data_IF_722740866472
#
_entry.id   IF_722740866472
#
_cell.length_a   1.000
_cell.length_b   1.000
_cell.length_c   1.000
_cell.angle_alpha   90.00
_cell.angle_beta   90.00
_cell.angle_gamma   90.00
#
_symmetry.space_group_name_H-M   'P 1'
#
loop_
_entity.id
_entity.type
_entity.pdbx_description
1 polymer ?
#
# COMPACT_ATOMS: atom_id res chain seq x y z
N UNK A 1 41.35 45.46 29.57
CA UNK A 1 41.81 44.33 28.80
C UNK A 1 40.93 45.19 27.32
N UNK A 2 41.02 45.29 25.90
CA UNK A 2 40.59 46.24 24.97
C UNK A 2 40.07 44.84 24.16
N UNK A 3 39.07 44.90 24.32
CA UNK A 3 38.47 44.25 23.32
C UNK A 3 38.35 45.01 21.95
N UNK A 4 39.04 44.23 21.27
CA UNK A 4 38.96 43.86 20.01
C UNK A 4 37.71 43.95 19.18
N UNK A 5 36.06 44.78 18.84
CA UNK A 5 35.42 45.47 18.40
C UNK A 5 35.23 44.35 16.71
N UNK A 6 34.15 43.31 16.66
CA UNK A 6 34.13 42.89 15.24
C UNK A 6 33.65 43.85 14.67
N UNK A 7 34.56 44.03 12.98
CA UNK A 7 33.95 45.08 12.57
C UNK A 7 32.63 44.56 11.37
N UNK A 8 32.09 45.42 10.86
CA UNK A 8 30.41 44.88 9.97
C UNK A 8 30.77 44.06 9.44
N UNK A 9 32.41 44.56 8.61
CA UNK A 9 32.62 43.55 7.32
C UNK A 9 32.91 42.07 7.61
N UNK A 10 33.84 41.68 9.25
CA UNK A 10 33.52 40.42 8.98
C UNK A 10 32.35 39.33 9.29
N UNK A 11 31.61 40.68 9.90
CA UNK A 11 29.69 39.99 10.57
C UNK A 11 29.69 39.31 8.75
N UNK A 12 29.63 40.47 8.18
CA UNK A 12 28.74 40.39 6.44
C UNK A 12 29.67 38.99 5.97
N UNK A 13 30.74 38.79 5.78
CA UNK A 13 31.66 38.09 5.24
C UNK A 13 30.94 36.42 5.48
N UNK A 14 31.29 36.51 7.35
CA UNK A 14 30.48 35.13 8.20
C UNK A 14 29.41 34.55 7.66
N UNK A 15 28.23 35.12 7.53
CA UNK A 15 26.67 35.13 7.01
C UNK A 15 27.16 35.21 5.87
N UNK A 16 27.65 35.28 4.77
CA UNK A 16 28.00 34.90 3.31
C UNK A 16 28.42 33.73 2.99
N UNK A 17 29.23 33.19 3.91
CA UNK A 17 29.50 31.66 3.64
C UNK A 17 28.62 31.06 4.45
N UNK A 18 28.23 30.92 5.76
CA UNK A 18 27.00 30.38 6.32
C UNK A 18 26.35 29.68 4.87
N UNK A 19 25.66 31.46 5.02
CA UNK A 19 24.40 31.52 3.69
C UNK A 19 24.63 30.26 2.51
N UNK A 20 25.85 30.48 1.84
CA UNK A 20 26.26 29.56 0.39
C UNK A 20 26.30 28.13 1.15
N UNK A 21 26.93 27.68 2.57
CA UNK A 21 27.11 26.63 2.88
C UNK A 21 25.72 25.62 2.83
N UNK A 22 24.85 26.63 3.37
CA UNK A 22 23.34 26.31 3.96
C UNK A 22 22.50 25.82 3.05
N UNK A 23 22.91 27.05 1.93
CA UNK A 23 22.13 26.57 0.32
C UNK A 23 22.67 25.53 -0.04
N UNK A 24 23.29 24.80 0.25
CA UNK A 24 24.49 23.50 -0.37
C UNK A 24 23.57 22.76 -0.06
N UNK A 25 24.10 22.63 1.06
CA UNK A 25 23.80 21.56 2.74
C UNK A 25 22.21 21.07 2.60
N UNK A 26 21.11 22.16 2.34
CA UNK A 26 19.89 21.74 2.87
C UNK A 26 19.35 20.92 1.35
N UNK A 27 19.34 21.14 0.42
CA UNK A 27 18.46 20.06 -1.00
C UNK A 27 18.89 18.64 -0.66
N UNK A 28 20.79 18.63 0.21
CA UNK A 28 21.00 17.55 -0.09
C UNK A 28 20.62 16.38 1.33
N UNK A 29 20.31 17.15 2.43
CA UNK A 29 19.96 16.94 3.65
C UNK A 29 18.31 16.58 3.67
N UNK A 30 17.78 17.28 2.77
CA UNK A 30 16.22 16.80 2.86
C UNK A 30 16.28 15.87 1.73
N UNK A 31 17.27 15.07 0.67
CA UNK A 31 17.34 14.02 0.09
C UNK A 31 17.37 12.85 1.03
N UNK A 32 18.68 13.16 1.78
CA UNK A 32 19.49 12.16 2.34
C UNK A 32 17.94 11.48 3.27
N UNK A 33 17.11 13.16 4.03
CA UNK A 33 16.21 12.51 4.78
C UNK A 33 14.91 11.35 4.45
N UNK A 34 15.21 11.94 3.25
CA UNK A 34 13.81 10.88 2.19
C UNK A 34 14.11 9.63 2.10
N UNK A 35 15.12 9.67 1.37
CA UNK A 35 16.07 7.81 1.50
C UNK A 35 15.44 7.74 2.92
N UNK A 36 15.72 8.07 4.71
CA UNK A 36 15.65 7.16 5.28
C UNK A 36 14.53 6.97 5.22
N UNK A 37 13.40 7.49 5.03
CA UNK A 37 11.90 7.70 5.01
C UNK A 37 11.45 6.46 4.34
N UNK A 38 12.04 6.62 3.33
CA UNK A 38 11.93 5.87 2.33
C UNK A 38 12.31 4.07 2.51
N UNK A 39 13.68 4.06 3.20
CA UNK A 39 14.41 2.48 3.51
C UNK A 39 13.12 2.45 4.84
N UNK A 40 12.54 2.79 5.72
CA UNK A 40 11.60 2.60 7.14
C UNK A 40 10.64 1.96 6.40
N UNK A 41 10.28 2.86 5.14
CA UNK A 41 9.00 2.36 4.64
C UNK A 41 8.56 0.86 4.42
N UNK A 42 9.90 0.77 3.61
CA UNK A 42 10.19 -0.47 2.94
C UNK A 42 10.28 -1.52 3.66
N UNK A 43 10.67 -1.23 5.13
CA UNK A 43 11.02 -2.02 6.14
C UNK A 43 9.71 -2.00 6.78
N UNK A 44 8.82 -1.35 6.84
CA UNK A 44 7.68 -1.52 7.44
C UNK A 44 7.03 -2.58 6.97
N UNK A 45 6.80 -2.22 5.62
CA UNK A 45 6.15 -2.90 4.27
C UNK A 45 6.28 -4.50 4.47
N UNK A 46 7.88 -4.57 4.91
CA UNK A 46 8.19 -6.15 4.41
C UNK A 46 8.21 -6.78 6.04
N UNK A 47 7.62 -6.24 7.22
CA UNK A 47 6.80 -6.81 8.53
C UNK A 47 5.67 -7.39 8.18
N UNK A 48 4.96 -6.31 7.27
CA UNK A 48 3.58 -6.84 7.13
C UNK A 48 3.75 -8.09 6.20
N UNK A 49 4.54 -8.39 4.96
CA UNK A 49 4.43 -9.59 4.21
C UNK A 49 5.16 -10.37 4.95
N UNK A 50 6.15 -10.49 6.16
CA UNK A 50 6.44 -11.40 6.91
C UNK A 50 5.13 -11.87 7.67
N UNK A 51 4.19 -11.16 8.30
CA UNK A 51 3.35 -11.09 9.06
C UNK A 51 1.99 -11.95 8.50
N UNK A 52 1.96 -11.75 7.02
CA UNK A 52 0.81 -12.40 6.40
C UNK A 52 1.43 -13.65 6.19
N UNK A 53 2.69 -13.73 5.82
CA UNK A 53 3.42 -15.30 5.37
C UNK A 53 3.55 -16.39 6.66
N UNK A 54 3.78 -15.54 8.01
CA UNK A 54 3.46 -15.94 9.13
C UNK A 54 2.27 -17.02 9.44
N UNK A 55 0.91 -15.45 9.63
CA UNK A 55 0.07 -16.33 8.99
C UNK A 55 -0.26 -17.38 8.43
N UNK A 56 0.06 -17.20 6.99
CA UNK A 56 -0.20 -18.33 5.93
C UNK A 56 0.52 -19.97 6.35
N UNK A 57 1.58 -19.76 6.70
CA UNK A 57 2.11 -20.86 7.66
C UNK A 57 1.41 -21.61 8.63
N UNK A 58 0.84 -21.07 9.36
CA UNK A 58 0.12 -21.46 10.72
C UNK A 58 -1.31 -21.65 10.23
N UNK A 59 -2.08 -21.40 9.17
CA UNK A 59 -3.27 -21.54 8.96
C UNK A 59 -3.32 -22.66 7.52
N UNK A 60 -2.41 -23.51 7.52
CA UNK A 60 -2.72 -24.85 6.41
C UNK A 60 -2.78 -23.70 5.24
N UNK A 61 -1.68 -22.72 4.53
CA UNK A 61 -1.12 -22.18 3.63
C UNK A 61 -2.21 -21.39 3.00
N UNK A 62 -3.36 -20.86 4.10
CA UNK A 62 -4.38 -20.28 3.43
C UNK A 62 -4.16 -18.17 3.61
N UNK A 63 -4.26 -18.12 2.87
CA UNK A 63 -4.36 -15.90 3.10
C UNK A 63 -5.85 -15.97 4.05
N UNK A 64 -5.47 -14.63 4.96
CA UNK A 64 -6.50 -14.04 5.54
C UNK A 64 -7.59 -13.75 4.60
N UNK A 65 -8.61 -13.80 5.25
CA UNK A 65 -9.73 -12.84 4.12
C UNK A 65 -9.66 -11.19 4.37
N UNK A 66 -9.86 -10.50 3.30
CA UNK A 66 -10.18 -8.80 3.55
C UNK A 66 -10.70 -8.43 4.31
N UNK A 67 -11.95 -9.07 4.89
CA UNK A 67 -12.62 -8.67 6.00
C UNK A 67 -14.05 -9.27 6.53
N UNK A 68 -14.56 -9.65 7.52
CA UNK A 68 -15.59 -10.45 7.54
C UNK A 68 -16.20 -9.40 9.24
N UNK A 69 -17.61 -10.15 9.29
CA UNK A 69 -18.29 -9.09 10.74
C UNK A 69 -17.73 -10.46 11.67
N UNK A 70 -17.51 -9.88 12.64
CA UNK A 70 -17.18 -10.50 13.77
C UNK A 70 -17.76 -10.05 15.00
N UNK A 71 -17.62 -10.58 16.30
CA UNK A 71 -17.94 -10.11 17.50
C UNK A 71 -16.56 -10.39 18.79
N UNK A 72 -16.61 -9.43 19.75
CA UNK A 72 -15.25 -9.16 20.52
C UNK A 72 -16.41 -8.59 21.89
N UNK A 73 -17.13 -9.90 22.78
CA UNK A 73 -17.42 -9.71 23.66
C UNK A 73 -18.93 -9.37 23.43
N UNK A 74 -19.59 -8.77 23.39
CA UNK A 74 -21.15 -7.99 22.91
C UNK A 74 -20.57 -6.74 21.99
N UNK A 75 -19.61 -6.29 21.92
CA UNK A 75 -19.37 -5.66 20.27
C UNK A 75 -19.23 -5.97 19.16
N UNK A 76 -19.87 -5.72 18.30
CA UNK A 76 -19.66 -6.19 16.68
C UNK A 76 -18.48 -5.22 16.08
N UNK A 77 -17.98 -5.85 15.39
CA UNK A 77 -16.27 -5.33 14.56
C UNK A 77 -15.87 -6.22 13.21
N UNK A 78 -15.15 -5.25 13.11
CA UNK A 78 -14.81 -5.77 11.53
C UNK A 78 -13.73 -6.20 11.81
N UNK A 79 -13.65 -7.78 11.75
CA UNK A 79 -12.41 -8.03 11.28
C UNK A 79 -11.59 -8.57 10.30
N UNK A 80 -10.42 -7.90 10.14
CA UNK A 80 -9.72 -7.35 8.51
C UNK A 80 -8.67 -8.33 8.45
N UNK A 81 -8.36 -8.46 7.17
CA UNK A 81 -6.92 -8.90 7.14
C UNK A 81 -5.64 -8.74 8.09
N UNK A 82 -5.50 -7.27 8.26
CA UNK A 82 -4.82 -6.57 9.42
C UNK A 82 -5.19 -7.07 10.73
N UNK A 83 -5.88 -7.17 11.04
CA UNK A 83 -6.44 -7.71 12.68
C UNK A 83 -6.01 -9.42 12.60
N UNK A 84 -6.22 -10.18 11.44
CA UNK A 84 -5.73 -11.62 11.22
C UNK A 84 -4.36 -11.55 11.93
N UNK A 85 -3.51 -10.78 10.90
CA UNK A 85 -1.30 -10.71 10.90
C UNK A 85 -1.11 -9.93 12.46
N UNK A 86 -2.04 -9.28 12.98
CA UNK A 86 -1.86 -8.90 14.25
C UNK A 86 -1.08 -9.15 15.10
N UNK A 87 -1.16 -10.90 15.46
CA UNK A 87 -0.26 -11.45 16.32
C UNK A 87 0.82 -11.64 16.10
N UNK A 88 1.40 -11.52 14.48
CA UNK A 88 2.71 -11.59 13.99
C UNK A 88 3.53 -10.28 13.82
N UNK A 89 2.93 -9.02 14.00
CA UNK A 89 3.01 -7.53 13.56
C UNK A 89 3.45 -7.49 15.48
N UNK A 90 4.35 -6.78 15.22
CA UNK A 90 5.52 -6.74 16.92
C UNK A 90 5.22 -4.78 17.44
N UNK A 91 5.09 -4.55 16.26
CA UNK A 91 4.50 -2.98 16.45
C UNK A 91 3.71 -2.03 15.76
N UNK A 92 2.93 -1.09 16.51
CA UNK A 92 1.51 -0.31 15.92
C UNK A 92 2.29 0.68 14.82
N UNK A 93 3.56 1.07 15.15
CA UNK A 93 3.86 2.10 14.11
C UNK A 93 4.19 1.51 12.74
N UNK A 94 4.15 0.37 12.44
CA UNK A 94 4.55 -0.11 11.11
C UNK A 94 3.49 0.37 10.08
N UNK A 95 1.85 0.37 10.68
CA UNK A 95 0.75 0.68 10.13
C UNK A 95 0.99 1.83 9.53
N UNK A 96 1.94 2.97 9.61
CA UNK A 96 2.20 3.99 9.09
C UNK A 96 3.22 3.97 8.65
N UNK A 97 3.13 5.02 7.28
CA UNK A 97 4.61 5.14 6.48
C UNK A 97 4.87 6.77 6.88
N UNK A 98 6.59 6.45 7.32
CA UNK A 98 6.85 7.64 8.02
C UNK A 98 6.70 9.10 6.84
N UNK A 99 6.40 9.17 5.36
CA UNK A 99 6.28 9.92 4.52
C UNK A 99 4.99 10.20 4.13
N UNK A 100 4.09 9.40 4.75
CA UNK A 100 2.27 9.66 4.85
C UNK A 100 1.84 8.92 6.10
N UNK A 101 1.79 9.80 7.10
CA UNK A 101 1.43 9.39 8.46
C UNK A 101 0.23 9.67 8.68
N UNK A 102 -0.97 8.88 9.03
CA UNK A 102 -2.36 9.23 9.57
C UNK A 102 -2.85 9.67 8.00
N UNK A 103 -2.68 9.07 7.01
CA UNK A 103 -3.12 9.01 5.49
C UNK A 103 -4.68 8.24 5.53
N UNK A 104 -4.66 7.36 6.17
CA UNK A 104 -6.44 6.75 5.68
C UNK A 104 -6.51 6.42 7.81
N UNK A 105 -7.86 6.93 7.82
CA UNK A 105 -8.36 6.96 9.21
C UNK A 105 -9.30 5.51 9.48
N UNK A 106 -8.98 4.20 9.28
CA UNK A 106 -9.89 2.98 9.60
C UNK A 106 -10.89 2.77 9.87
N UNK A 107 -10.57 3.20 11.48
CA UNK A 107 -11.81 2.85 12.69
C UNK A 107 -12.50 4.16 12.43
N UNK A 108 -12.12 5.42 11.86
CA UNK A 108 -13.58 6.14 11.63
C UNK A 108 -14.12 5.26 10.38
N UNK A 109 -13.63 4.71 9.42
CA UNK A 109 -14.12 4.62 8.32
C UNK A 109 -15.06 3.34 8.72
N UNK A 110 -14.93 2.31 9.39
CA UNK A 110 -15.60 1.20 9.76
C UNK A 110 -16.90 1.70 10.14
N UNK A 111 -16.80 2.60 11.31
CA UNK A 111 -17.92 3.10 12.52
C UNK A 111 -18.69 4.34 11.22
N UNK A 112 -18.11 4.66 10.36
CA UNK A 112 -19.53 5.48 9.61
C UNK A 112 -19.78 4.21 8.45
N UNK A 113 -18.98 3.36 7.64
CA UNK A 113 -20.00 2.80 6.68
C UNK A 113 -20.88 1.57 7.79
N UNK A 114 -20.70 1.11 8.52
CA UNK A 114 -20.99 0.13 9.45
C UNK A 114 -21.26 -0.06 10.74
N UNK A 115 -20.88 1.19 11.08
CA UNK A 115 -21.89 1.62 12.82
C UNK A 115 -21.13 0.53 14.26
N UNK A 116 -19.84 0.13 13.50
CA UNK A 116 -18.95 -0.48 14.34
C UNK A 116 -17.60 -0.37 14.19
N UNK A 117 -16.49 -0.47 15.20
CA UNK A 117 -15.29 -0.22 14.91
C UNK A 117 -14.29 -1.76 14.07
N UNK A 118 -13.38 -1.38 13.89
CA UNK A 118 -11.86 -3.14 13.44
C UNK A 118 -11.93 -3.39 15.00
N UNK A 119 -11.95 -4.46 14.89
CA UNK A 119 -11.73 -5.84 15.94
C UNK A 119 -10.41 -5.25 16.49
N UNK A 120 -9.36 -5.39 16.11
CA UNK A 120 -7.95 -4.76 16.49
C UNK A 120 -8.31 -3.53 17.04
N UNK A 121 -8.68 -2.38 16.48
CA UNK A 121 -8.76 -0.88 16.94
C UNK A 121 -7.51 -0.40 16.04
N UNK A 122 -6.90 -0.58 15.17
CA UNK A 122 -5.72 0.22 14.18
C UNK A 122 -6.67 1.33 13.60
N UNK A 123 -5.78 2.47 14.16
CA UNK A 123 -6.81 3.78 13.82
C UNK A 123 -6.17 4.18 12.32
N UNK A 124 -4.49 4.45 12.65
CA UNK A 124 -3.87 4.78 11.04
C UNK A 124 -3.56 3.77 10.60
N UNK A 125 -3.70 4.16 9.05
CA UNK A 125 -3.61 3.05 7.60
C UNK A 125 -2.47 3.80 6.71
N UNK A 126 -1.52 3.76 5.96
CA UNK A 126 -0.90 4.32 5.26
C UNK A 126 -0.29 2.97 3.84
N UNK A 127 -0.95 1.98 3.75
CA UNK A 127 -1.02 0.86 3.07
C UNK A 127 -2.19 0.39 2.43
N UNK A 128 -2.21 0.32 1.13
CA UNK A 128 -3.48 -0.81 0.71
C UNK A 128 -3.28 -2.23 0.17
N UNK A 129 -3.91 -2.90 0.84
CA UNK A 129 -4.05 -4.29 0.41
C UNK A 129 -4.59 -4.96 -0.65
N UNK A 130 -3.74 -5.80 -1.98
CA UNK A 130 -4.00 -6.45 -2.74
C UNK A 130 -5.40 -7.16 -2.39
N UNK A 131 -6.72 -7.14 -2.64
CA UNK A 131 -8.08 -7.46 -2.15
C UNK A 131 -8.37 -8.50 -3.60
N UNK A 132 -6.85 -8.57 -4.69
CA UNK A 132 -7.18 -9.88 -5.39
C UNK A 132 -6.50 -11.12 -4.94
N UNK A 133 -5.57 -11.09 -3.22
CA UNK A 133 -5.01 -11.99 -2.86
C UNK A 133 -5.58 -12.10 -1.64
N UNK A 134 -5.99 -11.45 -0.28
CA UNK A 134 -6.80 -11.56 0.34
C UNK A 134 -8.45 -11.12 -0.19
N UNK A 135 -8.80 -13.09 -0.34
CA UNK A 135 -10.77 -12.74 -1.05
C UNK A 135 -11.58 -12.37 0.64
N UNK A 136 -12.91 -12.03 0.02
CA UNK A 136 -13.80 -11.72 1.19
C UNK A 136 -14.53 -13.27 2.15
N UNK A 137 -14.15 -14.22 1.26
CA UNK A 137 -14.70 -15.73 1.68
C UNK A 137 -16.07 -15.71 1.58
N UNK A 138 -16.62 -17.09 1.86
CA UNK A 138 -17.51 -17.68 2.06
C UNK A 138 -18.85 -16.98 2.69
N UNK A 139 -19.91 -16.49 2.27
CA UNK A 139 -20.90 -15.73 3.23
C UNK A 139 -20.67 -14.18 3.33
N UNK A 140 -20.15 -13.93 2.89
CA UNK A 140 -19.45 -12.19 3.34
C UNK A 140 -20.96 -11.61 3.44
N UNK A 141 -21.14 -11.25 4.81
CA UNK A 141 -22.51 -10.30 4.77
C UNK A 141 -21.79 -8.85 4.72
N UNK A 142 -20.83 -8.80 4.89
CA UNK A 142 -20.02 -6.94 4.72
C UNK A 142 -20.05 -6.80 3.28
N UNK A 143 -19.41 -7.51 2.32
CA UNK A 143 -19.14 -7.18 0.72
C UNK A 143 -20.20 -7.82 -0.21
N UNK A 144 -20.62 -8.44 0.24
CA UNK A 144 -21.18 -9.38 -0.41
C UNK A 144 -20.64 -10.82 -1.25
N UNK A 145 -19.25 -10.69 -1.14
CA UNK A 145 -18.79 -11.83 -1.58
C UNK A 145 -18.69 -12.94 -1.09
N UNK A 146 -18.42 -14.30 -2.16
CA UNK A 146 -18.53 -15.80 -2.05
C UNK A 146 -17.54 -16.32 -2.27
N UNK A 147 -16.31 -15.44 -2.15
CA UNK A 147 -15.04 -16.12 -2.97
C UNK A 147 -14.39 -16.82 -1.72
N UNK A 148 -14.11 -18.14 -1.70
CA UNK A 148 -12.86 -18.86 -0.88
C UNK A 148 -11.48 -18.14 -0.99
N UNK A 149 -10.87 -17.83 0.51
CA UNK A 149 -9.74 -17.49 0.80
C UNK A 149 -8.99 -18.20 0.02
N UNK A 150 -7.37 -17.73 -0.61
CA UNK A 150 -6.96 -18.17 -1.92
C UNK A 150 -5.57 -18.88 -0.92
N UNK A 151 -5.05 -20.15 -1.24
CA UNK A 151 -4.23 -20.83 -1.20
C UNK A 151 -2.74 -20.05 -1.84
N UNK A 152 -1.28 -20.76 -0.68
CA UNK A 152 -0.18 -20.45 -1.36
C UNK A 152 -0.23 -21.21 -2.46
N UNK A 153 -0.49 -22.69 -1.90
CA UNK A 153 -0.42 -23.35 -3.45
C UNK A 153 -1.21 -22.85 -4.77
N UNK A 154 -1.99 -22.25 -4.36
CA UNK A 154 -2.88 -21.57 -5.71
C UNK A 154 -1.77 -20.63 -6.53
N UNK A 155 -1.05 -19.71 -6.19
CA UNK A 155 -0.05 -19.10 -6.45
C UNK A 155 0.89 -19.45 -7.22
N UNK A 156 0.75 -19.25 -8.32
CA UNK A 156 2.07 -19.91 -9.24
C UNK A 156 3.31 -18.72 -9.20
N UNK A 157 3.43 -18.00 -8.63
CA UNK A 157 4.67 -16.54 -8.75
C UNK A 157 4.36 -15.91 -7.59
N UNK A 158 4.38 -16.68 -6.13
CA UNK A 158 4.48 -16.28 -4.34
C UNK A 158 5.49 -14.75 -4.82
N UNK A 159 6.48 -15.17 -5.37
CA UNK A 159 7.80 -14.21 -6.16
C UNK A 159 6.87 -12.61 -6.62
N UNK A 160 6.13 -12.86 -7.48
CA UNK A 160 5.39 -11.33 -7.69
C UNK A 160 4.13 -10.65 -7.91
N UNK A 161 3.15 -11.95 -6.88
CA UNK A 161 1.64 -11.29 -6.21
C UNK A 161 2.13 -10.42 -5.04
N UNK A 162 1.79 -9.25 -5.47
CA UNK A 162 1.63 -8.48 -4.13
C UNK A 162 0.74 -8.98 -3.12
N UNK A 163 1.19 -8.49 -1.94
CA UNK A 163 0.16 -8.44 -0.85
C UNK A 163 -0.15 -6.92 -0.32
N UNK A 164 0.68 -6.17 0.13
CA UNK A 164 0.44 -4.98 0.43
C UNK A 164 1.19 -4.18 -0.37
N UNK A 165 1.01 -2.86 -0.40
CA UNK A 165 1.73 -1.38 -1.23
C UNK A 165 1.56 -0.61 -0.63
N UNK A 166 2.45 0.50 -1.02
CA UNK A 166 1.98 2.28 -0.74
C UNK A 166 1.02 2.54 -1.74
N UNK A 167 -0.19 3.00 -0.98
CA UNK A 167 -1.40 3.55 -1.72
C UNK A 167 -2.67 3.82 -0.49
N UNK A 168 -4.09 3.91 -0.85
CA UNK A 168 -4.81 4.23 -0.28
C UNK A 168 -6.44 3.30 -0.88
N UNK A 169 -6.95 2.88 0.06
CA UNK A 169 -8.17 2.57 0.18
C UNK A 169 -9.12 3.79 -0.33
N UNK A 170 -10.11 3.63 -1.46
CA UNK A 170 -10.64 4.91 -1.63
C UNK A 170 -12.27 4.84 -1.99
N UNK A 171 -13.26 5.78 -2.12
CA UNK A 171 -15.03 5.59 -2.27
C UNK A 171 -14.79 6.26 -3.68
N UNK A 172 -16.25 5.93 -3.90
CA UNK A 172 -16.51 6.82 -5.20
C UNK A 172 -16.65 8.33 -5.23
N UNK A 173 -15.32 8.77 -5.90
CA UNK A 173 -15.32 9.84 -6.12
C UNK A 173 -13.81 10.72 -6.89
N UNK A 174 -13.85 11.93 -7.14
CA UNK A 174 -12.88 12.34 -7.97
C UNK A 174 -13.51 12.14 -9.49
N UNK A 175 -11.89 12.36 -10.11
CA UNK A 175 -12.67 12.20 -12.06
C UNK A 175 -12.13 11.04 -12.35
N UNK A 176 -11.32 10.12 -11.10
CA UNK A 176 -11.65 8.92 -11.90
C UNK A 176 -12.34 7.74 -10.82
N UNK A 177 -12.29 6.20 -12.04
CA UNK A 177 -13.60 5.30 -11.42
C UNK A 177 -13.10 4.90 -10.34
N UNK A 178 -12.53 5.41 -9.51
CA UNK A 178 -11.94 4.65 -7.89
C UNK A 178 -13.20 4.03 -7.32
N UNK A 179 -13.03 2.82 -6.59
CA UNK A 179 -13.17 1.92 -5.51
C UNK A 179 -12.83 1.39 -4.43
N UNK A 180 -13.40 0.90 -3.36
CA UNK A 180 -12.79 0.36 -2.06
C UNK A 180 -11.50 -0.67 -2.20
N UNK A 181 -12.10 -1.44 -3.04
CA UNK A 181 -11.42 -2.68 -3.49
C UNK A 181 -10.58 -2.48 -4.83
N UNK A 182 -10.57 -1.82 -5.46
CA UNK A 182 -9.44 -1.09 -6.63
C UNK A 182 -7.70 -1.08 -6.25
N UNK A 183 -7.47 -1.31 -4.70
CA UNK A 183 -6.03 -1.04 -4.62
C UNK A 183 -5.57 0.07 -5.07
N UNK A 184 -5.32 1.25 -5.43
CA UNK A 184 -4.65 2.33 -5.35
C UNK A 184 -3.44 2.81 -4.95
N UNK A 185 -2.35 2.88 -6.05
CA UNK A 185 -0.83 3.45 -5.50
C UNK A 185 -1.18 4.98 -5.69
N UNK A 186 0.16 5.08 -4.39
CA UNK A 186 0.67 6.71 -4.11
C UNK A 186 2.14 6.52 -4.48
N UNK A 187 2.88 7.24 -5.06
CA UNK A 187 4.14 7.35 -5.30
C UNK A 187 4.73 8.17 -3.90
N UNK A 188 5.02 7.74 -2.96
CA UNK A 188 5.29 8.38 -1.93
C UNK A 188 7.21 8.89 -1.65
N UNK A 189 7.74 8.00 -2.79
CA UNK A 189 9.16 7.89 -1.94
C UNK A 189 10.01 8.18 -3.90
N UNK A 190 10.00 9.73 -3.55
CA UNK A 190 10.62 10.10 -4.91
C UNK A 190 10.75 9.30 -5.96
N UNK A 191 9.36 9.13 -6.48
CA UNK A 191 8.31 8.11 -7.89
C UNK A 191 8.69 7.18 -7.32
N UNK A 192 8.90 6.07 -6.27
CA UNK A 192 8.94 5.22 -5.93
C UNK A 192 7.56 4.90 -5.05
N UNK A 193 7.31 3.34 -5.20
CA UNK A 193 6.43 3.04 -4.23
C UNK A 193 6.76 1.35 -3.77
N UNK A 194 6.87 1.50 -2.16
CA UNK A 194 7.06 0.37 -2.20
C UNK A 194 6.13 -0.78 -1.41
N UNK A 195 6.42 -1.56 -1.82
CA UNK A 195 5.48 -2.91 -2.28
C UNK A 195 6.24 -4.53 -1.76
N UNK A 196 5.35 -5.07 -0.66
CA UNK A 196 5.13 -6.32 -0.42
C UNK A 196 4.65 -7.56 -0.67
N UNK A 197 5.38 -8.84 -1.06
CA UNK A 197 5.17 -10.33 -1.93
C UNK A 197 3.92 -10.96 -1.04
N UNK A 198 3.79 -12.18 -1.96
CA UNK A 198 3.42 -12.90 -0.98
C UNK A 198 3.75 -14.11 -0.05
N UNK A 199 5.15 -14.42 -0.86
CA UNK A 199 6.17 -14.89 0.06
C UNK A 199 7.21 -14.39 1.33
N UNK A 200 6.87 -12.92 1.09
CA UNK A 200 7.14 -11.97 2.37
C UNK A 200 8.38 -11.73 2.56
N UNK A 201 9.16 -11.31 0.94
CA UNK A 201 9.45 -10.15 0.41
C UNK A 201 8.85 -8.74 0.16
N UNK A 202 10.15 -7.55 -0.07
CA UNK A 202 9.43 -6.55 0.14
C UNK A 202 10.81 -5.98 -1.02
N UNK A 203 10.11 -4.61 -1.74
CA UNK A 203 10.66 -4.42 -2.80
C UNK A 203 10.41 -2.65 -3.10
N UNK A 204 10.52 -1.90 -3.21
CA UNK A 204 10.57 -0.28 -4.01
C UNK A 204 10.79 -0.98 -5.83
N UNK A 205 9.63 -0.12 -5.88
CA UNK A 205 9.12 -0.62 -7.53
C UNK A 205 9.08 1.29 -8.03
N UNK A 206 9.69 1.20 -9.21
CA UNK A 206 9.56 3.01 -9.84
C UNK A 206 8.02 2.98 -10.46
N UNK A 207 7.51 4.47 -10.40
CA UNK A 207 6.10 4.58 -10.19
C UNK A 207 6.39 5.83 -11.12
N UNK A 208 5.08 6.11 -11.91
CA UNK A 208 4.92 7.55 -12.90
C UNK A 208 3.51 8.13 -11.95
N UNK A 209 3.19 9.07 -11.78
CA UNK A 209 2.20 10.05 -11.65
C UNK A 209 0.95 9.67 -12.89
N UNK A 210 -0.36 9.21 -12.85
CA UNK A 210 -1.17 9.69 -13.78
C UNK A 210 -2.32 10.38 -13.38
N UNK A 211 -2.74 10.97 -14.29
CA UNK A 211 -3.84 12.38 -14.72
C UNK A 211 -4.89 12.14 -14.00
N UNK A 212 -5.06 11.14 -12.67
CA UNK A 212 -6.38 11.33 -12.46
C UNK A 212 -6.64 11.43 -11.04
N UNK A 213 -7.53 11.63 -10.18
CA UNK A 213 -7.48 11.65 -9.09
C UNK A 213 -8.25 11.16 -8.26
N UNK A 214 -8.16 10.39 -6.99
CA UNK A 214 -9.38 9.59 -6.36
C UNK A 214 -9.45 10.27 -5.04
N UNK A 215 -10.28 9.67 -4.31
CA UNK A 215 -10.68 10.23 -2.66
C UNK A 215 -10.91 8.72 -1.98
N UNK A 216 -9.52 8.85 -0.79
CA UNK A 216 -9.61 8.17 0.33
C UNK A 216 -10.57 7.77 0.97
N UNK A 217 -10.41 6.71 2.11
CA UNK A 217 -11.64 6.54 2.90
C UNK A 217 -11.25 7.60 3.74
N UNK A 218 -11.04 8.34 4.00
CA UNK A 218 -10.87 9.54 4.47
C UNK A 218 -11.05 11.01 3.98
N UNK A 219 -12.37 10.78 3.12
CA UNK A 219 -12.19 12.28 2.05
C UNK A 219 -11.34 12.82 1.75
N UNK A 220 -9.48 12.22 1.73
CA UNK A 220 -8.62 13.71 0.82
C UNK A 220 -8.37 12.82 -0.25
N UNK A 221 -8.08 13.92 -1.49
CA UNK A 221 -7.72 13.49 -2.62
C UNK A 221 -6.54 13.71 -2.83
N UNK A 222 -6.11 12.41 -3.45
CA UNK A 222 -4.89 12.28 -4.06
C UNK A 222 -4.46 11.86 -5.92
N UNK A 223 -3.46 12.12 -6.24
CA UNK A 223 -3.49 11.66 -7.16
C UNK A 223 -2.68 10.46 -7.47
N UNK A 224 -3.51 9.67 -8.48
CA UNK A 224 -3.06 8.54 -8.42
C UNK A 224 -1.68 8.15 -9.31
N UNK A 225 -1.28 7.10 -8.80
CA UNK A 225 0.27 6.50 -9.68
C UNK A 225 -0.15 5.19 -10.08
N UNK A 226 1.28 4.69 -11.49
CA UNK A 226 1.16 3.43 -11.83
C UNK A 226 2.23 2.95 -11.54
N UNK A 227 2.41 1.85 -11.68
CA UNK A 227 3.94 1.06 -11.92
C UNK A 227 4.55 0.95 -13.06
N UNK A 228 5.77 1.27 -13.66
CA UNK A 228 6.42 1.42 -15.06
C UNK A 228 6.67 0.23 -15.26
N UNK A 229 6.57 -0.40 -14.87
CA UNK A 229 7.29 -1.91 -15.12
C UNK A 229 6.49 -2.81 -13.65
N UNK A 230 5.37 -3.32 -13.77
CA UNK A 230 4.51 -4.03 -12.70
C UNK A 230 5.60 -5.70 -12.66
N UNK A 231 5.51 -6.13 -11.67
CA UNK A 231 6.04 -7.48 -11.32
C UNK A 231 5.01 -8.53 -12.25
N UNK A 232 3.97 -8.33 -12.15
CA UNK A 232 3.06 -9.10 -13.23
C UNK A 232 2.56 -8.75 -14.24
N UNK A 233 2.91 -9.19 -15.17
CA UNK A 233 2.78 -9.14 -16.99
C UNK A 233 1.39 -10.09 -17.21
N UNK A 234 0.74 -11.17 -16.44
CA UNK A 234 -0.02 -11.79 -17.35
C UNK A 234 -1.65 -11.62 -16.92
N UNK A 235 -2.64 -11.82 -17.40
CA UNK A 235 -4.35 -12.15 -17.03
C UNK A 235 -4.78 -12.75 -17.92
N UNK A 236 -5.56 -13.11 -17.51
CA UNK A 236 -6.76 -13.57 -18.41
C UNK A 236 -7.84 -12.68 -19.04
N UNK A 237 -7.74 -12.68 -20.45
CA UNK A 237 -8.67 -11.81 -21.41
C UNK A 237 -10.27 -12.35 -21.10
N UNK A 238 -11.15 -11.80 -20.48
CA UNK A 238 -12.11 -13.18 -20.65
C UNK A 238 -13.15 -12.39 -21.50
N UNK A 239 -13.03 -11.60 -22.65
CA UNK A 239 -13.31 -11.11 -23.54
C UNK A 239 -13.21 -11.99 -25.04
N UNK A 240 -11.56 -12.50 -25.03
CA UNK A 240 -10.96 -13.64 -25.98
C UNK A 240 -11.10 -15.05 -25.54
N UNK A 241 -11.07 -15.23 -24.62
CA UNK A 241 -10.98 -16.45 -23.74
C UNK A 241 -10.01 -16.97 -23.83
N UNK A 242 -8.49 -16.33 -23.84
CA UNK A 242 -7.46 -16.47 -23.81
C UNK A 242 -6.28 -15.84 -22.86
N UNK A 243 -5.25 -16.40 -22.83
CA UNK A 243 -3.86 -15.72 -22.28
C UNK A 243 -3.45 -14.37 -22.62
N UNK A 244 -3.19 -13.36 -22.02
CA UNK A 244 -2.50 -12.14 -22.36
C UNK A 244 -1.37 -11.98 -21.50
N UNK A 245 0.09 -12.45 -21.60
CA UNK A 245 1.01 -11.84 -21.23
C UNK A 245 1.68 -10.34 -21.62
N UNK A 246 0.51 -9.64 -21.87
CA UNK A 246 1.42 -7.89 -22.04
C UNK A 246 1.58 -7.59 -20.63
N UNK A 247 3.18 -6.67 -20.80
CA UNK A 247 3.06 -6.10 -19.70
C UNK A 247 1.99 -5.31 -19.49
N UNK A 248 1.44 -5.46 -18.18
CA UNK A 248 0.42 -4.24 -17.82
C UNK A 248 0.76 -2.97 -17.24
N UNK A 249 0.48 -1.70 -18.48
CA UNK A 249 1.06 -0.36 -18.03
C UNK A 249 0.24 0.03 -17.50
N UNK A 250 0.79 1.74 -16.83
CA UNK A 250 -0.55 2.52 -16.28
C UNK A 250 -1.83 2.78 -17.69
N UNK A 251 -1.45 2.81 -19.21
CA UNK A 251 -2.13 2.62 -20.18
C UNK A 251 -2.84 1.99 -20.76
N UNK A 252 -2.77 0.70 -19.94
CA UNK A 252 -2.85 -0.47 -21.01
C UNK A 252 -3.77 -1.36 -19.64
N UNK A 253 -4.05 -1.29 -18.19
CA UNK A 253 -4.91 -1.42 -17.29
C UNK A 253 -6.31 -1.40 -17.69
N UNK A 254 -7.29 -2.29 -18.02
CA UNK A 254 -8.74 -2.62 -17.58
C UNK A 254 -9.23 -1.64 -16.91
N UNK A 255 -8.85 -0.95 -15.47
CA UNK A 255 -9.38 -0.52 -14.63
C UNK A 255 -9.15 0.38 -14.34
N UNK A 256 -8.23 0.71 -13.80
CA UNK A 256 -7.54 2.72 -12.87
C UNK A 256 -6.23 2.17 -13.12
N UNK A 257 -5.29 3.15 -13.08
CA UNK A 257 -4.11 3.04 -13.12
C UNK A 257 -3.88 2.68 -11.78
N UNK A 258 -2.96 1.54 -11.58
CA UNK A 258 -2.43 1.35 -10.33
C UNK A 258 -3.59 -0.01 -9.58
N UNK A 259 -4.45 -0.21 -9.86
CA UNK A 259 -5.26 -1.53 -9.66
C UNK A 259 -4.69 -2.62 -9.50
N UNK A 260 -5.23 -3.47 -8.66
CA UNK A 260 -5.23 -4.97 -8.54
C UNK A 260 -4.69 -5.81 -9.21
N UNK A 261 -5.32 -5.09 -11.04
CA UNK A 261 -4.54 -6.34 -11.90
C UNK A 261 -2.98 -6.08 -12.20
N UNK A 262 -2.32 -4.80 -11.59
CA UNK A 262 -1.13 -4.64 -12.11
C UNK A 262 -0.08 -5.34 -11.16
N UNK A 263 -0.63 -5.77 -10.10
CA UNK A 263 -0.54 -6.71 -8.97
C UNK A 263 -0.68 -8.27 -9.08
N UNK A 264 -1.51 -8.88 -9.34
CA UNK A 264 -1.83 -10.27 -10.00
C UNK A 264 -3.35 -10.18 -9.20
N UNK A 265 -3.72 -11.06 -9.88
CA UNK A 265 -5.09 -11.39 -9.99
C UNK A 265 -5.31 -13.06 -10.13
N UNK A 266 -4.62 -13.71 -8.90
CA UNK A 266 -4.53 -15.20 -8.75
C UNK A 266 -5.33 -16.22 -9.86
N UNK A 267 -6.41 -15.95 -9.35
CA UNK A 267 -7.48 -16.35 -9.79
C UNK A 267 -8.15 -16.27 -11.02
N UNK A 268 -7.93 -15.46 -11.44
CA UNK A 268 -7.63 -15.17 -13.39
C UNK A 268 -6.99 -15.55 -14.17
N UNK A 269 -5.22 -15.37 -13.28
CA UNK A 269 -4.00 -15.85 -13.57
C UNK A 269 -4.09 -17.97 -14.02
N UNK A 270 -4.82 -18.59 -12.46
CA UNK A 270 -4.81 -19.58 -12.77
C UNK A 270 -5.65 -20.76 -14.03
N UNK A 271 -6.22 -19.20 -14.70
CA UNK A 271 -7.02 -19.74 -16.01
C UNK A 271 -5.81 -19.77 -17.30
N UNK A 272 -4.74 -19.29 -17.34
CA UNK A 272 -3.57 -18.60 -17.99
C UNK A 272 -2.88 -20.00 -17.69
N UNK A 273 -2.75 -20.65 -17.07
CA UNK A 273 -1.90 -22.66 -16.98
C UNK A 273 -2.52 -23.50 -17.12
N UNK A 274 -2.98 -23.64 -18.64
CA UNK A 274 -3.03 -24.87 -19.53
C UNK A 274 -1.90 -25.38 -19.93
N UNK A 275 -1.48 -26.52 -19.90
CA UNK A 275 -0.34 -26.61 -20.58
C UNK A 275 0.52 -27.12 -22.02
#
# INVERSE_FOLDING_TARGET
MRHHGFTLIELLVVIAIIAILAAILFPVFAQAREKARQTQCVNNIKQFALAVYQYVQDYEETFPMSVYRSRVGNQECAFTMIAAIQPYVKNDALYECPSARRAMDLDQFWMDLLGFPECSRFRWFSYVANFALFEDGPNNTITGGNQLPIKMAELDFPVETTAFQDGHLTVQGGNGNCSLFNSPIEGRHNETVSVGYADGHAKSLKVKKADVQCINISNKTFTLWCVQSPPYNRSWDTNAGRCSTQVKTCQQSPYIPGSRDLWGIPRQDAQCIVP
#
